data_IF_269483190535
#
_entry.id   IF_269483190535
#
_cell.length_a   1.000
_cell.length_b   1.000
_cell.length_c   1.000
_cell.angle_alpha   90.00
_cell.angle_beta   90.00
_cell.angle_gamma   90.00
#
_symmetry.space_group_name_H-M   'P 1'
#
loop_
_entity.id
_entity.type
_entity.pdbx_description
1 polymer ?
#
# COMPACT_ATOMS: atom_id res chain seq x y z
N UNK A 1 -19.51 -15.04 13.13
CA UNK A 1 -17.96 -14.67 13.93
C UNK A 1 -17.66 -13.13 13.47
N UNK A 2 -17.02 -12.54 14.24
CA UNK A 2 -16.91 -11.03 13.74
C UNK A 2 -15.39 -11.07 12.96
N UNK A 3 -15.44 -10.88 11.80
CA UNK A 3 -13.93 -11.07 11.05
C UNK A 3 -13.29 -10.10 12.06
N UNK A 4 -12.56 -10.36 13.07
CA UNK A 4 -11.76 -9.44 14.06
C UNK A 4 -10.75 -8.75 13.29
N UNK A 5 -10.05 -8.15 12.66
CA UNK A 5 -9.42 -7.13 11.98
C UNK A 5 -8.05 -7.74 12.13
N UNK A 6 -7.95 -9.15 11.31
CA UNK A 6 -6.88 -9.62 10.76
C UNK A 6 -5.76 -8.55 10.03
N UNK A 7 -4.82 -8.40 10.86
CA UNK A 7 -3.36 -7.64 10.85
C UNK A 7 -2.59 -7.97 9.85
N UNK A 8 -1.69 -7.44 8.99
CA UNK A 8 -0.81 -8.03 7.83
C UNK A 8 0.51 -7.11 8.26
N UNK A 9 1.50 -8.21 8.07
CA UNK A 9 2.85 -7.05 8.88
C UNK A 9 3.38 -6.94 7.05
N UNK A 10 3.97 -5.71 6.93
CA UNK A 10 4.81 -5.65 5.57
C UNK A 10 6.37 -6.10 5.93
N UNK A 11 6.93 -6.10 4.81
CA UNK A 11 8.28 -6.14 4.81
C UNK A 11 9.20 -5.53 5.08
N UNK A 12 8.77 -4.33 4.70
CA UNK A 12 9.86 -3.40 5.04
C UNK A 12 8.94 -2.55 5.57
N UNK A 13 7.76 -1.28 4.90
CA UNK A 13 6.68 -0.54 5.32
C UNK A 13 5.68 -0.32 4.13
N UNK A 14 4.43 -0.33 4.77
CA UNK A 14 2.89 -0.07 3.86
C UNK A 14 3.44 1.15 3.11
N UNK A 15 3.09 1.24 2.26
CA UNK A 15 2.62 2.75 1.26
C UNK A 15 1.36 2.77 0.60
N UNK A 16 0.80 4.02 0.78
CA UNK A 16 -0.42 4.00 0.04
C UNK A 16 -0.42 3.74 -1.52
N UNK A 17 -1.58 3.17 -2.02
CA UNK A 17 -1.28 2.83 -3.62
C UNK A 17 -2.13 3.99 -4.33
N UNK A 18 -2.22 4.35 -5.59
CA UNK A 18 -3.06 5.49 -6.39
C UNK A 18 -4.22 5.11 -6.30
N UNK A 19 -4.76 4.10 -5.40
CA UNK A 19 -6.08 4.03 -5.33
C UNK A 19 -6.40 4.55 -4.22
N UNK A 20 -5.77 4.67 -2.85
CA UNK A 20 -6.28 4.77 -1.08
C UNK A 20 -6.10 6.82 -2.02
N UNK A 21 -5.19 7.36 -2.43
CA UNK A 21 -4.94 8.79 -2.91
C UNK A 21 -6.04 9.33 -3.93
N UNK A 22 -6.38 8.25 -4.78
CA UNK A 22 -7.79 8.86 -5.85
C UNK A 22 -9.36 8.78 -4.55
N UNK A 23 -9.11 7.78 -3.40
CA UNK A 23 -10.32 7.88 -2.49
C UNK A 23 -9.99 9.09 -1.31
N UNK A 24 -8.79 9.50 -1.39
CA UNK A 24 -8.76 10.44 -0.27
C UNK A 24 -7.39 11.35 -0.30
N UNK A 25 -7.40 12.10 -1.61
CA UNK A 25 -6.05 12.98 -2.23
C UNK A 25 -5.48 13.56 -1.25
N UNK A 26 -6.30 14.34 -0.22
CA UNK A 26 -5.97 15.51 0.67
C UNK A 26 -4.94 14.45 1.98
N UNK A 27 -5.36 13.43 2.41
CA UNK A 27 -4.55 12.75 3.46
C UNK A 27 -3.82 11.32 3.12
N UNK A 28 -4.28 10.84 1.68
CA UNK A 28 -3.15 9.78 1.07
C UNK A 28 -2.49 10.44 -0.13
N UNK A 29 -1.13 9.87 -0.25
CA UNK A 29 -0.49 10.08 -1.21
C UNK A 29 0.30 8.88 -1.77
N UNK A 30 0.35 8.42 -3.20
CA UNK A 30 0.42 6.96 -3.45
C UNK A 30 2.46 6.99 -3.56
N UNK A 31 2.93 5.81 -2.87
CA UNK A 31 4.22 6.22 -2.60
C UNK A 31 4.54 6.51 -0.88
N UNK A 32 3.94 7.40 -0.73
CA UNK A 32 3.82 7.61 0.77
C UNK A 32 3.53 6.93 2.01
N UNK A 33 4.47 6.86 2.46
CA UNK A 33 4.17 5.91 3.70
C UNK A 33 3.17 6.54 4.30
N UNK A 34 2.20 5.12 4.73
CA UNK A 34 0.97 4.94 5.82
C UNK A 34 1.36 5.52 7.12
N UNK A 35 0.26 6.20 7.41
CA UNK A 35 0.44 6.52 9.08
C UNK A 35 1.24 5.51 9.62
N UNK A 36 2.08 6.26 10.78
CA UNK A 36 3.21 5.65 11.62
C UNK A 36 2.84 4.39 12.05
N UNK A 37 1.53 4.71 12.86
CA UNK A 37 0.97 3.43 13.71
C UNK A 37 0.69 2.30 12.44
N UNK A 38 0.15 2.47 11.37
CA UNK A 38 0.22 1.36 10.52
C UNK A 38 1.24 1.44 9.16
N UNK A 39 2.53 1.60 9.60
CA UNK A 39 3.23 1.50 8.80
C UNK A 39 4.48 0.20 8.78
N UNK A 40 4.16 -0.75 9.85
CA UNK A 40 4.61 -1.64 9.64
C UNK A 40 3.74 -2.85 9.88
N UNK A 41 2.19 -2.71 10.79
CA UNK A 41 1.24 -3.70 11.05
C UNK A 41 0.22 -3.01 10.20
N UNK A 42 -0.48 -3.15 9.53
CA UNK A 42 -2.07 -3.18 8.90
C UNK A 42 -3.19 -3.76 9.03
N UNK A 43 -4.34 -3.20 8.64
CA UNK A 43 -5.48 -4.00 8.38
C UNK A 43 -5.74 -4.86 6.92
N UNK A 44 -5.44 -6.14 6.86
CA UNK A 44 -5.59 -7.27 6.28
C UNK A 44 -6.92 -6.52 5.33
N UNK A 45 -7.79 -5.83 5.62
CA UNK A 45 -8.86 -5.07 4.52
C UNK A 45 -8.47 -3.78 3.57
N UNK A 46 -7.32 -3.33 4.24
CA UNK A 46 -6.79 -2.34 3.11
C UNK A 46 -5.29 -2.56 2.01
N UNK A 47 -4.95 -4.01 2.47
CA UNK A 47 -3.92 -4.98 1.42
C UNK A 47 -5.56 -5.39 0.09
N UNK A 48 -6.41 -6.15 1.10
CA UNK A 48 -7.45 -6.89 0.09
C UNK A 48 -7.92 -5.60 -0.61
N UNK A 49 -8.39 -4.62 -0.68
CA UNK A 49 -9.02 -3.50 -1.37
C UNK A 49 -8.32 -2.71 -1.74
N UNK A 50 -6.79 -3.22 -1.87
CA UNK A 50 -5.87 -2.75 -2.58
C UNK A 50 -5.19 -1.04 -2.19
N UNK A 51 -5.45 -0.45 -1.37
CA UNK A 51 -5.19 0.59 -1.01
C UNK A 51 -4.01 0.82 -0.29
N UNK A 52 -3.08 -0.37 -0.03
CA UNK A 52 -2.01 -0.42 0.63
C UNK A 52 -1.04 -1.27 -0.30
N UNK A 53 -0.02 -1.21 -0.47
CA UNK A 53 1.26 -2.06 -0.95
C UNK A 53 2.60 -1.79 -0.24
N UNK A 54 3.23 -3.33 0.00
CA UNK A 54 4.52 -3.22 0.84
C UNK A 54 5.36 -2.47 -0.41
N UNK A 55 6.41 -1.61 0.76
CA UNK A 55 7.27 -0.58 -0.39
C UNK A 55 8.17 -1.24 -1.06
N UNK A 56 8.49 -2.35 -1.03
CA UNK A 56 9.26 -3.83 -1.55
C UNK A 56 8.81 -3.92 -2.61
N UNK A 57 7.66 -3.63 -2.80
CA UNK A 57 6.60 -4.47 -4.13
C UNK A 57 5.75 -3.09 -4.52
N UNK A 58 5.94 -2.03 -4.19
CA UNK A 58 5.38 -0.53 -4.65
C UNK A 58 6.21 0.10 -5.78
N UNK A 59 5.99 -0.62 -6.74
CA UNK A 59 6.22 0.14 -8.19
C UNK A 59 5.42 1.35 -8.43
N UNK A 60 6.29 2.57 -8.44
CA UNK A 60 5.19 3.80 -8.85
C UNK A 60 4.97 3.52 -10.31
N UNK A 61 3.50 3.70 -11.08
CA UNK A 61 3.62 3.53 -12.28
C UNK A 61 4.19 4.01 -13.00
N UNK A 62 4.86 4.06 -14.05
CA UNK A 62 6.26 5.02 -14.32
C UNK A 62 7.78 4.34 -14.58
N UNK A 63 7.76 2.90 -14.03
CA UNK A 63 8.82 1.67 -14.17
C UNK A 63 8.70 0.71 -15.02
N UNK A 64 7.44 0.39 -15.84
CA UNK A 64 6.98 -0.42 -16.56
C UNK A 64 8.04 -0.33 -17.71
N UNK A 65 9.14 0.70 -17.85
CA UNK A 65 9.43 0.80 -19.28
C UNK A 65 11.07 0.06 -18.86
N UNK A 66 11.60 -0.20 -18.11
CA UNK A 66 12.89 -1.08 -18.14
C UNK A 66 12.99 -2.69 -18.35
N UNK A 67 12.03 -3.61 -18.02
CA UNK A 67 12.02 -5.04 -18.57
C UNK A 67 11.26 -5.30 -19.21
N UNK A 68 10.92 -4.25 -20.24
CA UNK A 68 10.05 -5.27 -21.64
C UNK A 68 11.65 -4.95 -22.82
N UNK A 69 12.49 -5.27 -22.63
CA UNK A 69 13.69 -5.44 -23.62
C UNK A 69 14.02 -7.05 -23.46
N UNK A 70 13.46 -8.26 -23.34
CA UNK A 70 14.24 -9.38 -23.84
C UNK A 70 13.62 -9.85 -24.95
#
# INVERSE_FOLDING_TARGET
MSPEQAKVTASSYWVWTEKAEKADPKRHRAGERVWEHYALEAPQKWLDEGLIVDRSEYTAEGQADLFEFM
#
